data_IF_620094494241
#
_entry.id   IF_620094494241
#
_cell.length_a   1.000
_cell.length_b   1.000
_cell.length_c   1.000
_cell.angle_alpha   90.00
_cell.angle_beta   90.00
_cell.angle_gamma   90.00
#
_symmetry.space_group_name_H-M   'P 1'
#
loop_
_entity.id
_entity.type
_entity.pdbx_description
1 polymer ?
#
# COMPACT_ATOMS: atom_id res chain seq x y z
N UNK A 1 19.62 5.76 0.21
CA UNK A 1 18.13 5.33 0.74
C UNK A 1 17.45 5.74 -0.45
N UNK A 2 16.15 5.06 -0.78
CA UNK A 2 15.24 5.00 -1.86
C UNK A 2 14.11 5.24 -0.66
N UNK A 3 12.97 6.49 -0.70
CA UNK A 3 12.04 6.23 0.03
C UNK A 3 11.16 6.48 -1.28
N UNK A 4 9.74 5.83 -1.49
CA UNK A 4 8.68 5.61 -2.12
C UNK A 4 7.72 6.11 -1.51
N UNK A 5 6.83 6.87 -2.51
CA UNK A 5 5.14 7.39 -1.83
C UNK A 5 4.43 6.06 -1.78
N UNK A 6 3.29 5.97 -1.23
CA UNK A 6 2.25 4.87 -1.16
C UNK A 6 2.18 4.80 -2.71
N UNK A 7 1.98 3.23 -2.53
CA UNK A 7 2.60 2.32 -4.15
C UNK A 7 1.24 1.64 -3.80
N UNK A 8 0.60 0.75 -2.58
CA UNK A 8 -0.59 0.24 -2.78
C UNK A 8 -1.61 0.54 -3.56
N UNK A 9 -2.58 -0.22 -3.56
CA UNK A 9 -3.87 -0.06 -3.83
C UNK A 9 -4.46 1.28 -3.35
N UNK A 10 -5.08 2.06 -4.44
CA UNK A 10 -5.48 2.94 -3.71
C UNK A 10 -6.61 3.70 -4.69
N UNK A 11 -7.41 4.31 -4.59
CA UNK A 11 -8.56 5.17 -5.34
C UNK A 11 -7.35 6.85 -5.93
N UNK A 12 -6.18 6.67 -5.32
CA UNK A 12 -5.09 7.82 -5.45
C UNK A 12 -5.86 8.82 -4.90
N UNK A 13 -6.89 9.40 -3.92
CA UNK A 13 -6.95 10.63 -3.02
C UNK A 13 -5.98 10.74 -2.21
N UNK A 14 -5.31 12.06 -2.05
CA UNK A 14 -3.95 12.23 -0.99
C UNK A 14 -3.07 11.79 -1.76
N UNK A 15 -2.93 11.70 -3.07
CA UNK A 15 -1.93 10.83 -3.79
C UNK A 15 -1.47 9.64 -2.99
N UNK A 16 -1.99 8.65 -2.78
CA UNK A 16 -2.17 6.79 -2.44
C UNK A 16 -2.30 6.93 -0.63
N UNK A 17 -2.30 8.27 -0.25
CA UNK A 17 -2.17 8.27 1.49
C UNK A 17 -3.23 7.32 1.82
N UNK A 18 -4.66 7.37 0.77
CA UNK A 18 -5.99 6.63 0.91
C UNK A 18 -5.70 5.19 0.58
N UNK A 19 -5.42 3.93 1.76
CA UNK A 19 -4.78 3.20 1.37
C UNK A 19 -6.36 2.10 1.09
N UNK A 20 -6.36 1.27 -0.29
CA UNK A 20 -7.46 0.25 0.10
C UNK A 20 -7.30 -0.85 0.43
N UNK A 21 -5.83 -1.68 0.04
CA UNK A 21 -5.39 -2.56 0.43
C UNK A 21 -4.04 -2.82 0.36
N UNK A 22 -3.60 -2.67 1.73
CA UNK A 22 -2.26 -3.04 2.42
C UNK A 22 -1.46 -4.10 1.26
N UNK A 23 -1.85 -4.76 1.26
CA UNK A 23 -1.22 -5.65 0.85
C UNK A 23 -0.85 -6.82 -0.73
N UNK A 24 -1.47 -5.37 -1.30
CA UNK A 24 -1.20 -5.55 -3.13
C UNK A 24 -0.21 -4.22 -3.33
N UNK A 25 0.49 -4.53 -4.67
CA UNK A 25 1.02 -3.39 -5.20
C UNK A 25 0.05 -2.36 -6.30
N UNK A 26 -0.79 -1.35 -6.27
CA UNK A 26 -1.36 -0.84 -7.61
C UNK A 26 -1.05 -1.14 -8.82
N UNK A 27 -2.25 -1.54 -9.78
CA UNK A 27 -1.50 -2.18 -11.12
C UNK A 27 -0.49 -1.49 -11.62
N UNK A 28 -1.08 0.29 -11.31
CA UNK A 28 -0.46 1.12 -12.48
C UNK A 28 1.15 1.47 -11.99
N UNK A 29 1.70 1.02 -10.30
CA UNK A 29 3.09 0.84 -10.12
C UNK A 29 3.88 -0.73 -10.69
N UNK A 30 3.03 -1.60 -10.73
CA UNK A 30 3.47 -2.91 -11.40
C UNK A 30 2.78 -4.43 -10.22
N UNK A 31 4.15 -5.00 -9.44
CA UNK A 31 3.00 -6.62 -9.12
C UNK A 31 3.91 -6.79 -7.88
N UNK A 32 3.80 -7.51 -6.82
CA UNK A 32 4.69 -7.45 -5.81
C UNK A 32 5.83 -8.10 -6.56
N UNK A 33 6.22 -8.74 -6.92
CA UNK A 33 7.05 -9.39 -8.04
C UNK A 33 7.99 -8.42 -8.14
N UNK A 34 7.46 -6.85 -9.27
CA UNK A 34 8.08 -6.75 -9.16
C UNK A 34 8.94 -5.61 -8.06
N UNK A 35 8.16 -5.66 -7.02
CA UNK A 35 8.67 -4.77 -5.52
C UNK A 35 9.50 -5.52 -5.40
N UNK A 36 9.67 -6.93 -4.96
CA UNK A 36 10.97 -7.69 -4.46
C UNK A 36 12.15 -7.79 -5.20
N UNK A 37 12.14 -7.62 -6.53
CA UNK A 37 12.72 -7.43 -7.76
C UNK A 37 13.62 -6.05 -7.38
N UNK A 38 12.45 -4.68 -7.20
CA UNK A 38 13.31 -4.17 -6.76
C UNK A 38 14.05 -3.71 -5.39
N UNK A 39 13.16 -4.52 -4.40
CA UNK A 39 14.40 -4.82 -3.01
C UNK A 39 15.40 -5.40 -3.08
N UNK A 40 15.59 -6.59 -3.98
CA UNK A 40 16.40 -7.27 -4.50
C UNK A 40 17.86 -6.73 -5.23
N UNK A 41 17.62 -5.75 -5.78
CA UNK A 41 18.34 -4.82 -6.32
C UNK A 41 19.22 -3.81 -5.78
N UNK A 42 17.92 -3.08 -4.92
CA UNK A 42 18.15 -2.12 -3.98
C UNK A 42 19.70 -2.70 -3.06
N UNK A 43 18.90 -3.75 -2.19
CA UNK A 43 19.57 -5.00 -1.45
C UNK A 43 20.77 -4.77 -2.01
N UNK A 44 21.53 -5.59 -3.28
CA UNK A 44 22.76 -5.82 -3.67
C UNK A 44 23.42 -4.79 -3.92
N UNK A 45 23.18 -2.79 -4.17
CA UNK A 45 23.76 -2.08 -3.96
C UNK A 45 23.78 -1.23 -2.89
N UNK A 46 23.42 -2.07 -1.63
CA UNK A 46 23.41 -1.33 -0.87
C UNK A 46 22.73 -0.01 -0.18
N UNK A 47 21.43 -0.17 -1.03
CA UNK A 47 20.60 0.91 -1.15
C UNK A 47 19.17 0.18 -0.29
N UNK A 48 19.06 1.36 0.98
CA UNK A 48 17.83 0.86 1.80
C UNK A 48 16.50 1.24 1.12
N UNK A 49 15.29 0.65 0.96
CA UNK A 49 13.82 0.98 0.78
C UNK A 49 13.38 1.67 1.95
N UNK A 50 12.86 2.95 2.07
CA UNK A 50 11.77 2.84 2.66
C UNK A 50 10.16 3.10 2.75
N UNK A 51 9.22 2.61 3.16
CA UNK A 51 7.82 3.07 2.82
C UNK A 51 7.42 3.38 3.89
N UNK A 52 5.59 4.44 3.22
CA UNK A 52 5.03 4.79 4.06
C UNK A 52 4.18 3.18 4.75
N UNK A 53 3.49 3.91 5.93
CA UNK A 53 2.92 2.65 6.66
C UNK A 53 1.55 3.71 7.54
N UNK A 54 0.62 3.72 6.10
CA UNK A 54 -0.52 4.31 6.99
C UNK A 54 -1.44 4.29 7.83
N UNK A 55 -0.98 4.03 8.99
CA UNK A 55 -1.49 3.40 9.88
C UNK A 55 -2.85 4.11 11.10
N UNK A 56 -2.91 5.60 10.53
CA UNK A 56 -3.92 6.44 11.48
C UNK A 56 -5.66 6.24 11.03
N UNK A 57 -5.57 5.73 9.28
CA UNK A 57 -6.52 6.25 8.70
C UNK A 57 -6.63 4.62 7.63
N UNK A 58 -7.60 4.37 6.77
CA UNK A 58 -7.91 3.73 5.34
C UNK A 58 -8.69 3.92 4.83
N UNK A 59 -9.00 3.69 3.65
CA UNK A 59 -9.83 4.32 2.75
C UNK A 59 -10.94 3.68 2.80
N UNK A 60 -12.27 4.44 2.64
CA UNK A 60 -13.98 4.39 2.35
C UNK A 60 -13.47 3.04 1.91
N UNK A 61 -12.78 2.51 0.54
CA UNK A 61 -12.77 1.32 -0.12
C UNK A 61 -11.99 0.22 0.40
N UNK A 62 -11.91 0.39 1.57
CA UNK A 62 -10.90 -0.70 2.31
C UNK A 62 -12.33 -1.65 3.10
N UNK A 63 -11.17 -2.94 2.50
CA UNK A 63 -12.51 -4.11 2.86
C UNK A 63 -13.27 -4.07 4.55
N UNK A 64 -11.84 -3.63 5.64
CA UNK A 64 -12.53 -3.52 6.79
C UNK A 64 -13.71 -2.06 6.83
N UNK A 65 -13.58 -1.00 6.57
CA UNK A 65 -14.24 -0.32 6.05
C UNK A 65 -15.85 -0.62 5.24
N UNK A 66 -15.90 -1.34 4.34
CA UNK A 66 -16.55 -1.65 3.81
C UNK A 66 -17.68 -2.78 4.57
N UNK A 67 -16.92 -3.71 5.31
CA UNK A 67 -17.41 -4.66 6.29
C UNK A 67 -18.50 -3.91 7.68
N UNK A 68 -17.71 -2.76 8.27
CA UNK A 68 -18.51 -2.08 9.24
C UNK A 68 -19.35 -0.95 8.91
N UNK A 69 -19.73 -1.11 7.40
CA UNK A 69 -21.30 -1.01 7.38
C UNK A 69 -22.32 -1.52 7.66
N UNK A 70 -22.09 -2.87 7.45
CA UNK A 70 -23.11 -3.92 8.69
C UNK A 70 -22.87 -3.55 9.81
N UNK A 71 -24.20 -3.22 10.73
CA UNK A 71 -23.86 -3.13 12.45
C UNK A 71 -23.34 -4.24 12.91
N UNK A 72 -23.67 -5.69 11.95
CA UNK A 72 -23.25 -7.17 12.88
C UNK A 72 -22.05 -7.51 12.11
N UNK A 73 -21.45 -6.97 11.50
CA UNK A 73 -19.66 -7.20 11.21
C UNK A 73 -18.76 -6.63 12.85
N UNK A 74 -18.15 -7.87 13.03
CA UNK A 74 -16.64 -7.58 13.62
C UNK A 74 -15.76 -6.49 13.65
N UNK A 75 -15.95 -5.80 12.09
CA UNK A 75 -15.49 -4.54 11.99
C UNK A 75 -16.57 -3.32 12.29
#
# INVERSE_FOLDING_TARGET
AIWLTPFYISPQVDNGYDVADYLSVDPAYGTLEDFDELVAQAKARGIRIILDMVFNHTSTQHAWFREALDKDSPY
#
